data_IF_943265673868
#
_entry.id   IF_943265673868
#
_cell.length_a   1.000
_cell.length_b   1.000
_cell.length_c   1.000
_cell.angle_alpha   90.00
_cell.angle_beta   90.00
_cell.angle_gamma   90.00
#
_symmetry.space_group_name_H-M   'P 1'
#
loop_
_entity.id
_entity.type
_entity.pdbx_description
1 polymer ?
#
# COMPACT_ATOMS: atom_id res chain seq x y z
N UNK A 1 -9.63 54.27 -60.43
CA UNK A 1 -10.04 54.90 -58.96
C UNK A 1 -11.22 53.55 -58.43
N UNK A 2 -11.14 53.60 -56.98
CA UNK A 2 -11.17 51.88 -56.34
C UNK A 2 -10.80 51.23 -56.32
N UNK A 3 -10.10 50.67 -54.95
CA UNK A 3 -8.94 49.89 -54.49
C UNK A 3 -10.00 49.05 -54.35
N UNK A 4 -9.23 47.69 -54.90
CA UNK A 4 -9.42 46.30 -54.01
C UNK A 4 -9.89 46.06 -52.69
N UNK A 5 -10.77 45.41 -52.22
CA UNK A 5 -11.01 44.90 -51.08
C UNK A 5 -10.62 43.68 -50.63
N UNK A 6 -9.56 44.10 -49.63
CA UNK A 6 -8.76 42.96 -49.12
C UNK A 6 -9.51 42.39 -47.68
N UNK A 7 -10.79 41.51 -47.60
CA UNK A 7 -11.00 40.74 -46.63
C UNK A 7 -10.03 40.15 -45.45
N UNK A 8 -9.48 40.37 -44.72
CA UNK A 8 -8.74 40.01 -43.74
C UNK A 8 -9.51 38.89 -43.08
N UNK A 9 -9.69 37.33 -43.76
CA UNK A 9 -10.09 36.61 -42.38
C UNK A 9 -8.56 36.07 -42.37
N UNK A 10 -8.31 36.57 -41.00
CA UNK A 10 -7.58 36.32 -40.15
C UNK A 10 -7.57 34.91 -39.65
N UNK A 11 -6.98 33.58 -39.33
CA UNK A 11 -6.98 32.29 -39.05
C UNK A 11 -6.69 32.86 -37.30
N UNK A 12 -7.92 32.41 -36.62
CA UNK A 12 -8.04 32.65 -35.50
C UNK A 12 -6.94 31.95 -34.13
N UNK A 13 -5.78 31.06 -34.39
CA UNK A 13 -5.14 29.97 -33.87
C UNK A 13 -3.48 31.16 -33.38
N UNK A 14 -3.68 31.57 -32.40
CA UNK A 14 -2.90 31.55 -31.46
C UNK A 14 -2.33 30.19 -30.96
N UNK A 15 -1.24 29.78 -30.75
CA UNK A 15 -0.71 28.67 -29.84
C UNK A 15 -1.64 28.85 -28.38
N UNK A 16 -2.54 27.71 -27.70
CA UNK A 16 -2.62 28.06 -26.46
C UNK A 16 -2.11 26.83 -25.95
N UNK A 17 -1.62 27.23 -24.80
CA UNK A 17 -1.18 25.52 -23.46
C UNK A 17 -2.22 24.88 -23.22
N UNK A 18 -3.41 24.94 -23.53
CA UNK A 18 -4.34 24.03 -23.31
C UNK A 18 -6.24 24.72 -23.19
N UNK A 19 -6.62 24.06 -23.07
CA UNK A 19 -8.20 24.58 -23.47
C UNK A 19 -8.45 25.64 -22.16
N UNK A 20 -9.38 26.23 -22.27
CA UNK A 20 -10.00 27.06 -21.25
C UNK A 20 -11.63 26.46 -20.56
N UNK A 21 -11.88 26.93 -20.24
CA UNK A 21 -13.36 26.22 -19.28
C UNK A 21 -14.31 26.42 -20.15
N UNK A 22 -14.58 27.16 -21.31
CA UNK A 22 -15.94 26.94 -22.34
C UNK A 22 -15.63 26.01 -23.36
N UNK A 23 -14.33 25.55 -23.70
CA UNK A 23 -13.89 24.58 -24.31
C UNK A 23 -14.32 23.18 -23.65
N UNK A 24 -14.17 23.06 -22.04
CA UNK A 24 -14.22 22.10 -21.36
C UNK A 24 -15.12 21.75 -21.07
N UNK A 25 -15.82 22.35 -21.12
CA UNK A 25 -17.51 22.31 -20.77
C UNK A 25 -18.17 22.01 -22.11
N UNK A 26 -18.07 22.32 -23.29
CA UNK A 26 -18.25 21.81 -24.61
C UNK A 26 -17.91 20.37 -24.61
N UNK A 27 -16.68 20.31 -24.45
CA UNK A 27 -16.03 18.70 -24.65
C UNK A 27 -16.88 17.96 -24.38
N UNK A 28 -17.21 18.18 -22.84
CA UNK A 28 -18.06 17.28 -22.05
C UNK A 28 -18.98 16.79 -22.72
N UNK A 29 -20.44 17.51 -23.37
CA UNK A 29 -21.04 17.71 -24.10
C UNK A 29 -21.11 16.52 -25.39
N UNK A 30 -19.94 17.23 -25.90
CA UNK A 30 -19.83 16.53 -27.29
C UNK A 30 -19.54 15.27 -27.64
N UNK A 31 -20.34 13.67 -27.87
CA UNK A 31 -19.29 12.43 -27.74
C UNK A 31 -18.50 12.45 -28.35
N UNK A 32 -18.37 12.85 -29.76
CA UNK A 32 -17.15 13.04 -30.56
C UNK A 32 -15.83 13.64 -29.75
N UNK A 33 -15.82 14.27 -28.92
CA UNK A 33 -14.73 14.55 -27.86
C UNK A 33 -14.83 13.63 -26.30
N UNK A 34 -15.84 13.67 -26.17
CA UNK A 34 -16.23 12.96 -24.70
C UNK A 34 -15.92 11.22 -24.77
N UNK A 35 -15.00 10.92 -25.80
CA UNK A 35 -14.99 9.30 -25.95
C UNK A 35 -14.77 8.54 -24.32
N UNK A 36 -14.39 8.90 -23.71
CA UNK A 36 -14.04 8.54 -22.40
C UNK A 36 -15.30 8.25 -21.09
N UNK A 37 -15.99 8.84 -21.41
CA UNK A 37 -17.68 9.26 -21.09
C UNK A 37 -17.45 10.11 -19.49
N UNK A 38 -16.45 10.88 -19.59
CA UNK A 38 -16.36 11.67 -17.86
C UNK A 38 -17.16 12.58 -17.88
N UNK A 39 -17.72 12.98 -16.52
CA UNK A 39 -18.62 13.98 -16.00
C UNK A 39 -18.00 14.75 -15.06
N UNK A 40 -18.53 15.72 -15.42
CA UNK A 40 -17.73 17.38 -14.39
C UNK A 40 -19.34 17.43 -13.30
N UNK A 41 -17.86 17.32 -12.19
CA UNK A 41 -18.58 17.28 -10.92
C UNK A 41 -18.26 18.74 -10.46
N UNK A 42 -18.90 19.73 -9.24
CA UNK A 42 -18.33 21.03 -8.83
C UNK A 42 -18.15 20.14 -7.63
N UNK A 43 -17.03 20.42 -7.02
CA UNK A 43 -16.81 20.55 -5.35
C UNK A 43 -17.85 20.86 -4.26
N UNK A 44 -18.34 20.08 -3.57
CA UNK A 44 -19.37 20.61 -2.42
C UNK A 44 -18.91 19.87 -1.45
N UNK A 45 -19.66 20.20 0.23
CA UNK A 45 -19.66 19.47 1.09
C UNK A 45 -20.42 18.18 1.30
N UNK A 46 -21.34 17.96 0.30
CA UNK A 46 -22.11 16.90 0.20
C UNK A 46 -20.56 15.94 -0.17
N UNK A 47 -20.09 16.29 -1.30
CA UNK A 47 -19.16 15.07 -2.33
C UNK A 47 -17.77 15.03 -1.14
N UNK A 48 -17.69 16.14 -0.79
CA UNK A 48 -16.22 15.73 0.58
C UNK A 48 -16.92 15.01 1.27
N UNK A 49 -17.86 15.15 1.60
CA UNK A 49 -18.05 13.94 2.55
C UNK A 49 -18.82 12.42 2.56
N UNK A 50 -19.20 12.26 0.91
CA UNK A 50 -19.28 10.90 0.06
C UNK A 50 -17.66 10.70 -0.01
N UNK A 51 -16.76 11.49 -0.16
CA UNK A 51 -15.27 10.85 -0.50
C UNK A 51 -14.41 10.06 0.50
N UNK A 52 -15.21 11.00 1.93
CA UNK A 52 -14.56 10.82 3.10
C UNK A 52 -15.09 9.60 4.14
N UNK A 53 -16.19 9.32 3.31
CA UNK A 53 -16.74 7.79 3.40
C UNK A 53 -16.34 6.36 3.14
N UNK A 54 -15.56 6.83 2.46
CA UNK A 54 -14.85 5.28 1.22
C UNK A 54 -14.04 5.10 2.39
N UNK A 55 -14.29 4.14 2.53
CA UNK A 55 -13.10 3.23 3.74
C UNK A 55 -12.03 2.49 2.60
N UNK A 56 -10.65 2.52 3.10
CA UNK A 56 -9.96 1.33 2.52
C UNK A 56 -10.36 0.50 2.49
N UNK A 57 -9.27 -0.61 1.45
CA UNK A 57 -9.84 -2.61 1.87
C UNK A 57 -8.64 -2.54 3.34
N UNK A 58 -9.51 -3.19 4.18
CA UNK A 58 -8.84 -3.68 5.51
C UNK A 58 -8.33 -5.08 5.58
N UNK A 59 -7.74 -5.30 6.47
CA UNK A 59 -6.77 -6.61 6.70
C UNK A 59 -8.32 -7.10 7.82
N UNK A 60 -9.00 -6.62 8.19
CA UNK A 60 -10.13 -7.12 9.24
C UNK A 60 -10.77 -8.01 8.42
N UNK A 61 -10.75 -8.30 7.07
CA UNK A 61 -11.34 -8.92 6.22
C UNK A 61 -11.47 -10.23 6.66
N UNK A 62 -9.76 -10.56 6.27
CA UNK A 62 -9.35 -11.78 6.91
C UNK A 62 -9.41 -11.88 8.46
N UNK A 63 -9.53 -11.20 8.94
CA UNK A 63 -9.48 -11.36 10.58
C UNK A 63 -10.40 -12.54 10.95
N UNK A 64 -11.56 -12.80 10.34
CA UNK A 64 -12.37 -13.42 10.91
C UNK A 64 -12.10 -15.03 10.47
N UNK A 65 -11.10 -15.44 9.63
CA UNK A 65 -10.78 -16.85 9.75
C UNK A 65 -9.96 -16.97 11.20
N UNK A 66 -9.68 -16.44 11.66
CA UNK A 66 -9.10 -16.84 13.38
C UNK A 66 -9.81 -17.49 13.73
N UNK A 67 -11.00 -17.92 13.71
CA UNK A 67 -11.79 -18.81 14.85
C UNK A 67 -11.31 -20.44 14.26
N UNK A 68 -10.57 -20.34 13.19
CA UNK A 68 -10.18 -22.11 12.54
C UNK A 68 -8.60 -22.34 12.72
N UNK A 69 -7.67 -21.40 13.46
CA UNK A 69 -6.83 -21.69 13.27
C UNK A 69 -6.31 -22.14 14.77
N UNK A 70 -5.63 -23.23 14.36
CA UNK A 70 -5.05 -23.92 15.40
C UNK A 70 -3.82 -23.64 16.19
N UNK A 71 -3.32 -23.25 17.58
CA UNK A 71 -2.55 -23.10 18.33
C UNK A 71 -1.07 -23.68 17.38
N UNK A 72 -0.41 -22.12 16.63
CA UNK A 72 1.61 -22.51 16.38
C UNK A 72 1.85 -23.72 17.65
N UNK A 73 1.89 -24.90 17.13
CA UNK A 73 2.61 -25.46 18.24
C UNK A 73 2.16 -26.74 17.63
N UNK A 74 1.68 -27.38 16.25
CA UNK A 74 1.73 -28.54 15.51
C UNK A 74 2.88 -28.60 14.77
N UNK A 75 3.02 -29.91 14.67
CA UNK A 75 4.43 -30.27 13.85
C UNK A 75 3.70 -30.57 12.77
N UNK A 76 4.31 -30.67 11.75
CA UNK A 76 4.24 -30.50 10.09
C UNK A 76 5.29 -31.52 9.70
N UNK A 77 4.88 -31.89 8.18
CA UNK A 77 6.41 -32.49 7.51
C UNK A 77 7.10 -31.04 7.37
N UNK A 78 8.21 -31.76 7.32
CA UNK A 78 9.31 -31.11 7.10
C UNK A 78 10.38 -30.11 8.43
N UNK A 79 9.37 -30.25 9.29
CA UNK A 79 10.40 -30.03 10.64
C UNK A 79 11.20 -30.68 11.45
N UNK A 80 12.24 -30.09 12.19
CA UNK A 80 12.73 -30.95 12.74
C UNK A 80 12.40 -30.68 15.04
N UNK A 81 12.81 -31.82 15.36
CA UNK A 81 12.26 -32.18 16.65
C UNK A 81 13.80 -32.36 17.49
N UNK A 82 14.22 -31.71 18.30
CA UNK A 82 14.64 -32.17 19.72
C UNK A 82 14.23 -32.84 20.52
N UNK A 83 14.48 -33.97 20.60
CA UNK A 83 13.50 -35.11 22.12
C UNK A 83 14.94 -35.24 23.16
N UNK A 84 14.75 -35.32 23.92
CA UNK A 84 15.66 -35.27 25.19
C UNK A 84 14.79 -36.62 25.68
N UNK A 85 15.34 -37.51 26.39
CA UNK A 85 14.94 -38.61 26.96
C UNK A 85 16.00 -38.88 28.13
N UNK A 86 15.39 -38.45 29.46
CA UNK A 86 15.39 -38.70 30.85
C UNK A 86 15.42 -40.35 31.73
N UNK A 87 16.36 -40.82 31.88
CA UNK A 87 16.06 -42.32 32.51
C UNK A 87 16.68 -41.90 34.44
N UNK A 88 15.64 -42.58 35.01
CA UNK A 88 15.80 -42.25 36.34
C UNK A 88 17.19 -43.45 36.78
N UNK A 89 18.45 -42.91 36.85
CA UNK A 89 19.71 -43.10 37.87
C UNK A 89 19.54 -42.98 38.79
N UNK A 90 19.21 -43.43 40.01
CA UNK A 90 19.48 -43.23 41.79
C UNK A 90 19.70 -42.23 41.99
N UNK A 91 19.12 -40.94 42.34
CA UNK A 91 19.30 -39.54 43.11
C UNK A 91 19.49 -38.39 42.08
N UNK A 92 18.72 -37.99 42.07
CA UNK A 92 19.00 -36.48 41.29
C UNK A 92 18.75 -35.51 42.33
N UNK A 93 18.58 -35.18 43.33
CA UNK A 93 18.07 -34.04 44.09
C UNK A 93 18.60 -34.51 45.66
N UNK A 94 19.89 -35.23 45.63
CA UNK A 94 20.67 -35.01 46.91
C UNK A 94 21.23 -33.85 47.22
N UNK A 95 20.90 -32.93 47.60
CA UNK A 95 21.71 -31.87 48.21
C UNK A 95 22.77 -32.07 49.53
N UNK A 96 23.52 -32.46 49.85
CA UNK A 96 24.47 -32.90 50.64
C UNK A 96 25.06 -34.19 51.06
N UNK A 97 26.97 -34.00 50.66
CA UNK A 97 27.87 -34.49 51.27
C UNK A 97 28.68 -35.90 50.60
N UNK A 98 30.26 -35.46 50.57
CA UNK A 98 30.63 -36.36 49.42
C UNK A 98 30.78 -38.02 49.87
N UNK A 99 30.45 -38.97 49.39
CA UNK A 99 30.90 -40.26 49.93
C UNK A 99 30.78 -41.23 48.23
N UNK A 100 32.19 -41.65 48.30
CA UNK A 100 32.67 -42.45 46.99
C UNK A 100 32.11 -43.64 46.79
N UNK A 101 30.93 -43.46 45.51
CA UNK A 101 30.28 -44.26 44.74
C UNK A 101 29.82 -43.67 43.18
N UNK A 102 30.13 -44.14 42.27
CA UNK A 102 29.81 -43.83 40.99
C UNK A 102 28.17 -43.23 40.61
N UNK A 103 28.73 -41.92 40.78
CA UNK A 103 27.32 -41.08 41.11
C UNK A 103 27.19 -41.28 39.27
N UNK A 104 25.40 -41.73 39.88
CA UNK A 104 24.69 -42.19 38.00
C UNK A 104 23.67 -40.77 37.87
N UNK A 105 24.56 -39.67 37.65
CA UNK A 105 23.80 -38.22 36.97
C UNK A 105 23.21 -38.57 36.08
N UNK A 106 21.71 -38.49 35.99
CA UNK A 106 21.05 -38.83 34.97
C UNK A 106 21.29 -37.74 33.86
N UNK A 107 21.94 -38.57 32.85
CA UNK A 107 23.01 -37.55 31.72
C UNK A 107 21.16 -38.58 30.96
N UNK A 108 21.00 -37.04 30.07
CA UNK A 108 20.02 -37.35 29.12
C UNK A 108 20.47 -38.26 27.66
N UNK A 109 19.59 -38.71 27.32
CA UNK A 109 19.66 -39.19 25.66
C UNK A 109 19.07 -38.27 24.77
N UNK A 110 20.26 -37.14 24.17
CA UNK A 110 19.52 -36.01 23.27
C UNK A 110 19.61 -36.92 21.96
N UNK A 111 18.34 -36.56 20.92
CA UNK A 111 18.69 -36.95 20.02
C UNK A 111 18.00 -35.59 19.07
N UNK A 112 18.94 -34.87 18.71
CA UNK A 112 18.75 -33.88 18.27
C UNK A 112 18.12 -33.55 16.85
N UNK A 113 17.83 -32.71 16.18
CA UNK A 113 17.52 -32.51 14.80
C UNK A 113 16.86 -33.89 13.93
N UNK A 114 15.45 -34.27 14.81
CA UNK A 114 14.71 -35.69 14.22
C UNK A 114 13.94 -34.78 13.09
N UNK A 115 14.15 -35.44 11.68
CA UNK A 115 13.30 -34.76 10.78
C UNK A 115 12.48 -35.45 10.70
N UNK A 116 10.94 -34.62 10.27
CA UNK A 116 9.68 -34.99 10.18
C UNK A 116 9.47 -35.40 8.67
N UNK A 117 9.21 -36.48 7.97
CA UNK A 117 9.36 -36.94 6.81
C UNK A 117 8.14 -36.75 6.26
N UNK A 118 7.37 -36.58 4.66
CA UNK A 118 6.78 -36.11 4.11
C UNK A 118 5.65 -36.72 4.35
N UNK A 119 5.59 -38.13 5.07
CA UNK A 119 4.51 -38.88 5.68
C UNK A 119 3.82 -37.82 6.74
N UNK A 120 4.52 -37.34 7.38
CA UNK A 120 4.61 -37.17 9.09
C UNK A 120 4.79 -37.75 10.08
N UNK A 121 5.89 -38.24 9.54
CA UNK A 121 6.18 -39.55 10.73
C UNK A 121 7.99 -39.49 10.98
N UNK A 122 8.34 -39.50 12.31
CA UNK A 122 9.96 -39.91 12.78
C UNK A 122 10.38 -40.82 13.31
N UNK A 123 11.25 -41.66 12.70
CA UNK A 123 11.95 -42.79 13.24
C UNK A 123 12.98 -42.24 14.48
N UNK A 124 12.41 -43.09 15.66
CA UNK A 124 13.21 -43.46 16.71
C UNK A 124 14.09 -44.58 16.71
N UNK A 125 15.03 -44.25 17.75
CA UNK A 125 15.81 -46.08 18.02
C UNK A 125 14.45 -46.10 19.27
N UNK A 126 14.43 -48.05 19.19
CA UNK A 126 13.65 -48.29 20.33
C UNK A 126 12.23 -49.01 20.22
N UNK A 127 11.59 -47.62 19.45
CA UNK A 127 10.43 -47.46 19.30
C UNK A 127 9.35 -47.18 17.68
N UNK A 128 10.45 -47.21 16.92
CA UNK A 128 10.39 -47.09 15.50
C UNK A 128 9.85 -46.14 14.90
N UNK A 129 9.02 -46.14 13.56
CA UNK A 129 8.39 -45.35 13.22
C UNK A 129 7.00 -44.38 14.26
N UNK A 130 7.05 -43.42 14.02
CA UNK A 130 5.57 -42.59 14.69
C UNK A 130 5.34 -41.43 14.53
N UNK A 131 4.07 -41.40 13.64
CA UNK A 131 2.93 -40.27 13.21
C UNK A 131 2.66 -39.51 14.25
N UNK A 132 3.76 -38.05 14.11
CA UNK A 132 3.51 -37.10 14.62
C UNK A 132 2.88 -35.47 13.80
N UNK A 133 2.00 -35.63 12.59
CA UNK A 133 1.81 -35.11 11.90
C UNK A 133 0.62 -34.40 12.56
N UNK A 134 0.43 -33.26 12.78
CA UNK A 134 -1.22 -32.13 13.64
C UNK A 134 -0.72 -32.66 14.82
N UNK A 135 0.20 -33.29 15.37
CA UNK A 135 0.16 -33.54 17.07
C UNK A 135 1.01 -32.05 17.49
N UNK A 136 1.12 -31.69 18.87
CA UNK A 136 1.59 -30.46 19.60
C UNK A 136 2.63 -31.35 20.33
N UNK A 137 3.27 -30.94 20.64
CA UNK A 137 4.71 -31.47 21.25
C UNK A 137 4.34 -31.99 22.35
N UNK A 138 3.80 -31.32 23.46
CA UNK A 138 2.90 -32.61 24.77
C UNK A 138 2.44 -33.91 24.10
N UNK A 139 1.68 -34.00 23.46
CA UNK A 139 0.84 -34.87 22.28
C UNK A 139 2.24 -35.99 21.95
N UNK A 140 3.04 -35.43 21.31
CA UNK A 140 4.53 -36.44 20.96
C UNK A 140 4.59 -36.66 22.14
N UNK A 141 5.58 -36.12 22.97
CA UNK A 141 5.67 -36.39 24.55
C UNK A 141 5.10 -37.43 25.02
N UNK A 142 3.87 -37.33 25.05
CA UNK A 142 3.03 -38.62 26.01
C UNK A 142 2.71 -39.80 24.96
N UNK A 143 2.74 -39.62 23.68
CA UNK A 143 3.08 -41.19 22.95
C UNK A 143 4.09 -41.27 22.81
N UNK A 144 5.33 -40.93 22.32
CA UNK A 144 6.38 -41.33 23.19
C UNK A 144 7.72 -41.98 24.37
N UNK A 145 6.60 -41.42 25.53
CA UNK A 145 6.85 -41.41 27.04
C UNK A 145 5.94 -43.31 26.96
N UNK A 146 4.39 -43.03 26.29
CA UNK A 146 3.89 -44.21 26.38
C UNK A 146 4.79 -45.73 25.67
N UNK A 147 4.87 -45.43 24.31
CA UNK A 147 5.80 -46.57 23.24
C UNK A 147 7.30 -46.96 24.10
N UNK A 148 8.00 -46.32 25.21
CA UNK A 148 8.76 -46.07 26.21
C UNK A 148 8.21 -47.09 27.24
N UNK A 149 7.20 -47.28 27.81
CA UNK A 149 6.60 -48.26 28.77
C UNK A 149 7.46 -49.66 28.82
N UNK A 150 8.07 -50.48 29.37
CA UNK A 150 8.08 -51.62 29.35
C UNK A 150 9.55 -51.85 28.87
N UNK A 151 10.08 -50.55 27.91
CA UNK A 151 11.32 -50.56 27.06
C UNK A 151 12.57 -49.84 27.96
N UNK A 152 12.19 -49.03 28.74
CA UNK A 152 12.94 -47.97 29.69
C UNK A 152 12.40 -48.00 31.41
N UNK A 153 13.52 -47.58 31.99
CA UNK A 153 12.91 -48.06 33.81
C UNK A 153 12.58 -46.13 33.82
N UNK A 154 11.21 -46.27 34.06
CA UNK A 154 10.56 -45.01 34.16
C UNK A 154 11.16 -43.64 33.38
N UNK A 155 10.80 -43.79 31.79
CA UNK A 155 11.73 -42.55 30.87
C UNK A 155 10.39 -41.24 30.95
N UNK A 156 11.26 -40.02 31.07
CA UNK A 156 10.73 -39.05 31.23
C UNK A 156 11.37 -38.23 29.50
N UNK A 157 10.34 -37.97 28.72
CA UNK A 157 10.17 -37.49 27.62
C UNK A 157 10.46 -35.71 27.49
N UNK A 158 10.99 -35.19 27.03
CA UNK A 158 10.75 -33.80 26.41
C UNK A 158 11.07 -33.64 25.37
N UNK A 159 10.25 -32.77 24.76
CA UNK A 159 10.30 -32.82 22.70
C UNK A 159 10.24 -31.32 22.35
N UNK A 160 10.94 -30.66 21.96
CA UNK A 160 11.03 -29.23 21.57
C UNK A 160 11.22 -29.10 19.77
N UNK A 161 10.14 -28.30 19.36
CA UNK A 161 10.26 -28.40 17.86
C UNK A 161 11.28 -27.18 17.87
N UNK A 162 12.26 -27.88 17.28
CA UNK A 162 13.63 -26.73 16.53
C UNK A 162 13.42 -26.16 15.28
N UNK A 163 13.09 -26.68 14.06
CA UNK A 163 12.56 -26.09 13.08
C UNK A 163 11.16 -26.37 12.56
N UNK A 164 10.36 -24.63 12.74
CA UNK A 164 8.88 -24.80 12.64
C UNK A 164 8.60 -24.13 11.42
N UNK A 165 8.70 -25.32 10.28
CA UNK A 165 8.21 -24.96 8.87
C UNK A 165 7.25 -24.47 8.41
N UNK A 166 6.21 -25.73 9.16
CA UNK A 166 4.74 -25.77 8.99
C UNK A 166 4.04 -24.17 9.30
N UNK A 167 4.56 -24.13 10.85
CA UNK A 167 3.87 -22.50 11.27
C UNK A 167 4.76 -21.53 11.33
N UNK A 168 5.31 -21.37 10.16
CA UNK A 168 5.64 -19.87 9.41
C UNK A 168 5.19 -19.23 8.39
N UNK A 169 5.35 -18.06 8.41
CA UNK A 169 5.14 -16.54 7.47
C UNK A 169 5.99 -16.59 6.64
N UNK A 170 5.88 -16.22 5.14
CA UNK A 170 7.20 -15.51 4.50
C UNK A 170 6.56 -13.70 4.57
N UNK A 171 8.05 -12.94 4.78
CA UNK A 171 8.23 -11.74 4.06
C UNK A 171 9.40 -11.20 3.44
N UNK A 172 8.67 -10.60 2.38
CA UNK A 172 9.86 -10.44 1.28
C UNK A 172 9.18 -8.81 1.08
N UNK A 173 9.99 -7.97 0.07
CA UNK A 173 9.83 -7.00 -0.66
C UNK A 173 10.58 -6.02 -0.37
N UNK A 174 10.08 -4.36 0.61
CA UNK A 174 10.79 -3.70 1.00
C UNK A 174 10.87 -3.56 2.84
N UNK A 175 11.58 -4.59 3.30
CA UNK A 175 11.90 -4.91 4.20
C UNK A 175 13.84 -5.28 4.10
N UNK A 176 14.18 -4.94 5.01
CA UNK A 176 15.20 -5.37 5.11
C UNK A 176 16.08 -6.88 4.95
N UNK A 177 15.11 -7.89 5.76
CA UNK A 177 15.46 -8.98 5.69
C UNK A 177 14.75 -9.86 5.10
N UNK A 178 14.16 -10.07 4.23
CA UNK A 178 13.29 -11.07 3.24
C UNK A 178 13.80 -12.53 3.81
N UNK A 179 12.49 -13.39 3.47
CA UNK A 179 12.32 -14.79 4.55
C UNK A 179 11.64 -14.90 5.12
N UNK A 180 11.72 -16.38 5.55
CA UNK A 180 10.82 -16.88 6.83
C UNK A 180 10.89 -16.59 8.14
N UNK A 181 9.92 -16.31 8.46
CA UNK A 181 9.35 -16.23 10.16
C UNK A 181 9.06 -17.16 10.54
N UNK A 182 9.81 -18.22 11.77
CA UNK A 182 8.42 -18.87 12.38
C UNK A 182 7.45 -18.58 13.22
N UNK A 183 6.66 -18.57 13.54
CA UNK A 183 5.55 -18.40 14.02
C UNK A 183 5.69 -19.54 15.99
N UNK A 184 5.10 -18.40 16.47
CA UNK A 184 5.80 -19.05 18.52
C UNK A 184 4.27 -18.71 18.60
N UNK A 185 4.30 -19.47 19.88
CA UNK A 185 3.13 -19.23 21.28
C UNK A 185 2.55 -17.97 21.14
N UNK A 186 3.47 -17.25 21.26
CA UNK A 186 3.43 -15.59 21.26
C UNK A 186 2.39 -15.14 20.43
N UNK A 187 1.89 -15.68 19.04
CA UNK A 187 0.75 -15.44 18.04
C UNK A 187 1.04 -13.78 17.53
N UNK A 188 2.24 -14.10 16.55
CA UNK A 188 2.62 -12.61 16.59
C UNK A 188 1.94 -12.37 15.46
N UNK A 189 1.66 -10.75 15.22
CA UNK A 189 0.65 -10.01 13.80
C UNK A 189 1.57 -9.41 13.11
N UNK A 190 0.74 -9.06 11.92
CA UNK A 190 1.53 -8.59 10.93
C UNK A 190 2.73 -7.22 11.24
N UNK A 191 2.81 -6.38 12.08
CA UNK A 191 3.66 -5.54 12.74
C UNK A 191 4.88 -6.17 13.41
N UNK A 192 5.05 -7.21 13.74
CA UNK A 192 5.55 -8.32 14.60
C UNK A 192 6.77 -8.90 13.01
N UNK A 193 6.14 -9.59 12.08
CA UNK A 193 6.61 -10.08 11.59
C UNK A 193 7.45 -9.28 10.85
N UNK A 194 6.59 -7.67 10.42
CA UNK A 194 7.46 -6.75 9.35
C UNK A 194 8.80 -6.44 10.49
N UNK A 195 8.80 -6.41 11.89
CA UNK A 195 9.82 -6.00 12.64
C UNK A 195 10.67 -7.05 12.82
N UNK A 196 10.27 -8.24 13.12
CA UNK A 196 11.18 -9.36 13.12
C UNK A 196 12.06 -9.50 11.76
N UNK A 197 11.25 -9.03 10.32
CA UNK A 197 11.77 -8.82 9.52
C UNK A 197 12.89 -7.42 9.01
N UNK A 198 13.32 -6.50 10.03
CA UNK A 198 14.21 -5.47 10.34
C UNK A 198 13.68 -4.36 10.08
N UNK A 199 12.35 -4.12 9.77
CA UNK A 199 11.64 -3.17 9.44
C UNK A 199 11.56 -2.74 8.20
N UNK A 200 10.91 -1.74 7.53
CA UNK A 200 10.86 -0.71 6.37
C UNK A 200 11.75 -0.49 6.08
N UNK A 201 12.12 -0.30 4.80
CA UNK A 201 13.74 0.65 4.61
C UNK A 201 13.33 2.01 3.73
N UNK A 202 11.63 2.13 3.50
CA UNK A 202 10.83 3.31 2.55
C UNK A 202 10.59 3.93 3.79
N UNK A 203 9.99 5.31 2.99
CA UNK A 203 8.80 6.23 4.07
C UNK A 203 7.29 5.45 4.40
N UNK A 204 7.04 5.08 5.38
CA UNK A 204 5.32 4.56 5.46
C UNK A 204 4.26 4.88 5.44
N UNK A 205 4.61 6.15 4.48
CA UNK A 205 3.64 6.80 3.50
C UNK A 205 3.45 6.42 1.85
N UNK A 206 4.78 5.75 1.75
CA UNK A 206 4.92 5.33 0.38
C UNK A 206 4.87 3.94 0.31
N UNK A 207 4.74 2.86 1.13
CA UNK A 207 4.56 1.68 1.32
C UNK A 207 3.62 1.12 1.60
N UNK A 208 2.78 0.05 0.44
CA UNK A 208 1.77 -0.62 0.58
C UNK A 208 2.17 -2.06 1.23
N UNK A 209 1.35 -2.48 2.14
CA UNK A 209 1.65 -4.01 2.62
C UNK A 209 0.33 -4.57 2.17
N UNK A 210 1.18 -5.76 1.34
CA UNK A 210 0.32 -6.50 0.74
C UNK A 210 0.51 -8.12 1.66
N UNK A 211 -0.69 -8.60 2.18
CA UNK A 211 -0.97 -9.68 3.08
C UNK A 211 -2.08 -11.16 1.92
N UNK A 212 -1.32 -12.39 1.55
CA UNK A 212 -1.83 -13.55 0.76
C UNK A 212 -2.02 -14.01 2.30
N UNK A 213 -3.39 -14.80 2.08
CA UNK A 213 -4.05 -15.70 3.15
C UNK A 213 -4.72 -16.51 2.58
N UNK A 214 -4.53 -17.69 2.56
CA UNK A 214 -5.40 -19.06 1.77
C UNK A 214 -5.86 -18.59 0.00
N UNK A 215 -5.36 -17.94 -0.62
CA UNK A 215 -5.69 -17.36 -1.63
C UNK A 215 -6.30 -16.31 -2.03
N UNK A 216 -6.57 -15.61 -0.87
CA UNK A 216 -7.34 -14.33 -1.01
C UNK A 216 -6.50 -13.32 -0.54
N UNK A 217 -6.04 -12.28 -0.91
CA UNK A 217 -5.35 -10.76 -0.90
C UNK A 217 -5.67 -9.77 -0.49
N UNK A 218 -5.31 -9.36 0.53
CA UNK A 218 -5.52 -7.55 1.10
C UNK A 218 -4.43 -6.92 1.05
N UNK A 219 -4.24 -5.54 1.23
CA UNK A 219 -3.78 -4.38 0.57
C UNK A 219 -3.87 -3.35 1.82
N UNK A 220 -3.06 -2.35 2.74
CA UNK A 220 -3.48 -1.42 3.22
C UNK A 220 -1.89 -0.71 3.51
N UNK A 221 -2.09 0.87 3.50
CA UNK A 221 -0.77 1.06 3.77
C UNK A 221 -0.02 0.67 5.01
N UNK A 222 1.48 1.17 5.00
CA UNK A 222 1.63 0.61 5.88
C UNK A 222 1.45 2.19 7.44
N UNK A 223 1.69 3.36 6.31
CA UNK A 223 0.91 4.23 8.14
C UNK A 223 -0.64 3.76 8.27
N UNK A 224 -1.17 3.37 7.95
CA UNK A 224 -2.73 3.02 8.28
C UNK A 224 -2.30 1.42 9.34
N UNK A 225 -1.73 0.80 8.99
CA UNK A 225 -1.56 -0.50 9.82
C UNK A 225 -0.91 -0.36 11.19
N UNK A 226 0.08 1.20 11.05
CA UNK A 226 0.59 1.54 12.28
C UNK A 226 -0.55 2.50 12.58
N UNK A 227 -1.12 3.05 12.45
CA UNK A 227 -2.15 3.97 13.24
C UNK A 227 -3.32 3.11 13.81
N UNK A 228 -4.06 2.57 12.95
CA UNK A 228 -5.15 1.41 13.22
C UNK A 228 -5.23 0.12 13.65
N UNK A 229 -4.97 -0.14 14.98
CA UNK A 229 -5.02 -1.45 15.68
C UNK A 229 -5.74 -2.45 14.16
N UNK A 230 -7.06 -2.25 14.02
CA UNK A 230 -7.67 -3.07 13.77
C UNK A 230 -7.45 -3.44 12.12
N UNK A 231 -6.36 -3.39 11.81
CA UNK A 231 -5.10 -3.78 10.46
C UNK A 231 -4.00 -4.28 10.85
N UNK A 232 -4.23 -4.23 12.21
CA UNK A 232 -2.71 -5.06 13.17
C UNK A 232 -3.31 -6.85 13.54
N UNK A 233 -3.68 -7.39 12.11
CA UNK A 233 -4.40 -8.46 12.39
C UNK A 233 -3.08 -10.13 12.84
N UNK A 234 -3.87 -10.88 13.90
CA UNK A 234 -3.20 -12.15 13.82
C UNK A 234 -2.92 -13.02 12.57
N UNK A 235 -1.10 -13.25 12.51
CA UNK A 235 -0.78 -14.19 11.35
C UNK A 235 -1.12 -15.71 11.54
N UNK A 236 -0.69 -16.03 10.40
CA UNK A 236 -1.29 -17.86 10.31
C UNK A 236 -0.17 -18.41 9.80
N UNK A 237 -0.14 -19.41 9.83
CA UNK A 237 1.06 -20.38 8.55
C UNK A 237 0.62 -19.97 7.29
N UNK A 238 1.76 -20.28 6.79
CA UNK A 238 1.50 -19.86 5.39
C UNK A 238 1.18 -18.67 5.26
N UNK A 239 0.84 -17.66 5.33
CA UNK A 239 0.83 -16.30 4.96
C UNK A 239 2.22 -15.71 4.70
N UNK A 240 1.80 -14.93 3.56
CA UNK A 240 2.55 -14.18 2.58
C UNK A 240 2.64 -12.87 2.68
N UNK A 241 3.58 -12.18 3.17
CA UNK A 241 3.61 -10.65 3.81
C UNK A 241 4.30 -10.04 2.53
N UNK A 242 4.13 -9.18 2.27
CA UNK A 242 5.14 -8.39 0.78
C UNK A 242 4.68 -6.60 0.89
N UNK A 243 5.97 -5.88 1.23
CA UNK A 243 5.88 -4.33 1.55
C UNK A 243 6.34 -3.96 -0.25
N UNK A 244 5.45 -3.47 -0.34
CA UNK A 244 5.69 -2.60 -1.78
C UNK A 244 5.72 -1.59 -1.50
N UNK A 245 6.77 -0.09 -2.62
CA UNK A 245 7.07 0.43 -2.45
C UNK A 245 6.24 1.57 -3.86
N UNK A 246 5.14 2.26 -3.46
CA UNK A 246 4.38 2.89 -4.02
C UNK A 246 4.20 3.91 -4.34
N UNK A 247 5.03 5.18 -3.83
CA UNK A 247 5.34 6.69 -3.97
C UNK A 247 3.82 7.01 -4.55
N UNK A 248 3.34 7.49 -3.63
CA UNK A 248 1.66 8.51 -3.80
C UNK A 248 2.51 9.73 -4.58
N UNK A 249 1.78 10.29 -5.95
CA UNK A 249 2.42 11.00 -6.61
C UNK A 249 1.01 11.77 -6.83
N UNK A 250 1.09 13.09 -7.19
CA UNK A 250 -0.02 13.84 -8.35
C UNK A 250 0.42 14.92 -9.90
N UNK A 251 0.02 15.04 -10.74
CA UNK A 251 0.30 16.07 -11.36
C UNK A 251 -0.18 16.97 -11.45
N UNK A 252 0.58 18.24 -11.84
CA UNK A 252 -0.17 19.21 -12.07
C UNK A 252 0.53 20.12 -13.27
N UNK A 253 -0.45 20.19 -14.07
CA UNK A 253 -0.70 20.78 -15.73
C UNK A 253 -1.59 22.55 -15.78
N UNK A 254 -1.06 22.89 -16.96
CA UNK A 254 -1.85 23.68 -17.64
C UNK A 254 -1.27 25.18 -16.92
N UNK A 255 -2.41 26.44 -16.80
CA UNK A 255 -1.95 27.91 -16.31
C UNK A 255 -1.40 27.52 -15.00
N UNK A 256 -0.33 26.49 -13.99
CA UNK A 256 0.38 26.66 -13.00
C UNK A 256 1.51 27.01 -13.33
N UNK A 257 1.87 27.70 -11.77
CA UNK A 257 2.92 28.38 -12.32
C UNK A 257 4.00 27.32 -12.31
N UNK A 258 4.44 25.96 -11.99
CA UNK A 258 5.20 25.03 -12.37
C UNK A 258 3.90 23.47 -12.81
N UNK A 259 4.62 23.07 -14.24
CA UNK A 259 3.85 21.81 -14.17
C UNK A 259 4.93 20.61 -14.06
N UNK A 260 4.41 20.06 -13.19
CA UNK A 260 5.19 19.03 -12.42
C UNK A 260 4.54 17.52 -11.83
N UNK A 261 5.26 16.56 -11.46
CA UNK A 261 4.68 15.52 -10.98
C UNK A 261 5.19 15.94 -9.55
N UNK A 262 4.48 15.38 -8.28
CA UNK A 262 4.68 16.06 -6.73
C UNK A 262 4.50 14.80 -6.03
N UNK A 263 5.55 14.35 -5.08
CA UNK A 263 4.89 13.18 -4.62
C UNK A 263 4.26 13.90 -3.45
N UNK A 264 3.39 12.97 -2.68
CA UNK A 264 2.89 13.61 -1.62
C UNK A 264 3.72 13.94 0.33
N UNK A 265 5.11 12.68 -0.01
CA UNK A 265 5.75 12.54 1.12
C UNK A 265 4.80 13.13 2.28
N UNK A 266 4.00 12.80 2.47
CA UNK A 266 3.05 12.34 3.51
C UNK A 266 1.53 11.27 3.55
N UNK A 267 0.89 11.21 4.83
CA UNK A 267 0.09 9.86 5.09
C UNK A 267 -1.37 10.55 4.09
N UNK A 268 -1.62 11.80 4.11
CA UNK A 268 -2.82 12.74 3.21
C UNK A 268 -2.03 13.87 2.49
N UNK A 269 -2.64 14.00 1.22
CA UNK A 269 -2.58 15.39 1.16
C UNK A 269 -3.95 16.34 0.56
N UNK A 270 -4.10 17.11 0.51
CA UNK A 270 -5.70 18.15 0.22
C UNK A 270 -5.29 18.73 -1.11
N UNK A 271 -6.80 19.03 -1.73
CA UNK A 271 -6.08 20.00 -3.22
C UNK A 271 -5.49 21.24 -2.80
N UNK A 272 -6.08 21.96 -1.88
CA UNK A 272 -5.55 23.30 -1.21
C UNK A 272 -3.79 22.99 -1.02
N UNK A 273 -3.10 21.88 0.13
CA UNK A 273 -2.11 21.69 0.00
C UNK A 273 -1.43 21.69 -1.68
N UNK A 274 -2.02 20.64 -2.40
CA UNK A 274 -1.87 20.09 -3.57
C UNK A 274 -1.68 21.40 -4.88
N UNK A 275 -2.27 22.53 -4.93
CA UNK A 275 -2.59 23.66 -5.22
C UNK A 275 -0.94 24.20 -4.52
N UNK A 276 -0.78 24.78 -3.37
CA UNK A 276 0.06 25.64 -2.95
C UNK A 276 1.17 25.02 -3.08
N UNK A 277 1.76 23.23 -2.98
CA UNK A 277 3.03 23.09 -3.54
C UNK A 277 3.74 23.11 -5.06
N UNK A 278 2.35 23.83 -5.82
CA UNK A 278 2.47 23.80 -7.50
C UNK A 278 2.60 25.49 -7.79
N UNK A 279 2.44 26.24 -6.33
CA UNK A 279 2.71 27.63 -6.49
C UNK A 279 1.09 28.12 -6.95
N UNK A 280 0.14 27.09 -7.23
CA UNK A 280 -1.25 27.84 -7.32
C UNK A 280 -1.99 28.14 -9.00
N UNK A 281 -2.25 29.10 -9.16
CA UNK A 281 -3.00 29.08 -10.36
C UNK A 281 -2.23 30.65 -10.41
N UNK A 282 -1.69 30.99 -11.83
CA UNK A 282 -0.35 31.78 -12.33
C UNK A 282 -1.64 33.11 -12.56
N UNK A 283 -1.50 34.44 -11.65
CA UNK A 283 -1.86 35.42 -12.12
C UNK A 283 -2.14 36.08 -13.51
N UNK A 284 -1.13 35.68 -14.37
CA UNK A 284 -1.01 35.91 -15.74
C UNK A 284 -1.56 35.40 -16.41
N UNK A 285 -1.92 33.80 -16.32
CA UNK A 285 -2.08 33.24 -17.31
C UNK A 285 -3.33 32.38 -17.11
N UNK A 286 -4.04 31.97 -15.62
CA UNK A 286 -4.95 31.11 -15.39
C UNK A 286 -6.21 31.70 -15.16
N UNK A 287 -7.19 30.88 -15.05
CA UNK A 287 -8.12 31.26 -15.10
C UNK A 287 -9.00 30.37 -13.56
N UNK A 288 -8.96 31.41 -12.68
CA UNK A 288 -8.92 31.45 -11.42
C UNK A 288 -10.65 29.73 -10.95
N UNK A 289 -11.34 30.21 -11.75
CA UNK A 289 -12.61 29.89 -11.98
C UNK A 289 -12.96 28.45 -11.96
N UNK A 290 -11.81 28.08 -12.93
CA UNK A 290 -11.68 26.92 -13.85
C UNK A 290 -10.34 26.05 -13.22
N UNK A 291 -10.39 25.36 -12.57
CA UNK A 291 -9.50 24.42 -11.99
C UNK A 291 -10.00 23.25 -11.97
N UNK A 292 -9.46 22.02 -12.53
CA UNK A 292 -10.35 20.79 -12.98
C UNK A 292 -9.00 19.49 -12.41
N UNK A 293 -10.03 18.58 -11.32
CA UNK A 293 -8.99 17.71 -11.41
C UNK A 293 -9.82 16.62 -11.37
N UNK A 294 -8.81 15.50 -12.80
CA UNK A 294 -8.98 14.36 -13.12
C UNK A 294 -9.03 13.20 -12.74
N UNK A 295 -9.80 12.42 -12.57
CA UNK A 295 -9.70 10.76 -10.98
C UNK A 295 -10.70 9.86 -11.67
N UNK A 296 -10.05 8.88 -11.88
CA UNK A 296 -10.88 7.84 -12.15
C UNK A 296 -11.08 7.40 -10.05
N UNK A 297 -12.42 7.15 -10.30
CA UNK A 297 -13.70 6.85 -9.01
C UNK A 297 -14.21 5.74 -9.05
N UNK A 298 -14.64 4.66 -7.82
CA UNK A 298 -15.49 3.74 -8.01
C UNK A 298 -16.63 3.76 -8.68
N UNK A 299 -17.25 2.73 -9.62
CA UNK A 299 -18.56 2.76 -9.83
C UNK A 299 -19.94 3.64 -8.96
N UNK A 300 -19.61 2.73 -7.84
CA UNK A 300 -20.55 3.56 -7.09
C UNK A 300 -20.69 4.60 -6.43
N UNK A 301 -19.48 5.25 -6.36
CA UNK A 301 -19.23 6.86 -6.23
C UNK A 301 -20.07 7.45 -7.28
N UNK A 302 -19.36 7.08 -8.64
CA UNK A 302 -20.22 8.06 -9.75
C UNK A 302 -21.81 7.78 -9.80
N UNK A 303 -22.47 6.62 -9.18
CA UNK A 303 -23.50 6.56 -9.04
C UNK A 303 -24.38 7.09 -8.40
N UNK A 304 -23.72 7.55 -7.08
CA UNK A 304 -24.35 8.28 -5.59
C UNK A 304 -24.33 9.83 -6.40
N UNK A 305 -23.40 10.19 -7.16
CA UNK A 305 -23.07 11.47 -7.66
C UNK A 305 -24.26 11.71 -8.89
N UNK A 306 -24.78 10.98 -8.95
CA UNK A 306 -26.02 10.70 -10.43
C UNK A 306 -25.72 10.76 -11.90
N UNK A 307 -24.13 10.11 -12.06
CA UNK A 307 -23.37 10.10 -13.40
C UNK A 307 -23.93 9.02 -14.13
N UNK A 308 -23.92 8.95 -15.14
CA UNK A 308 -24.18 7.70 -16.16
C UNK A 308 -23.14 6.78 -15.74
N UNK A 309 -23.50 5.53 -15.47
CA UNK A 309 -22.65 4.52 -15.14
C UNK A 309 -22.71 3.61 -16.12
N UNK A 310 -21.32 3.31 -17.00
CA UNK A 310 -21.26 2.27 -17.97
C UNK A 310 -21.64 0.58 -16.82
N UNK A 311 -22.55 -0.81 -17.60
CA UNK A 311 -22.94 -1.83 -17.02
C UNK A 311 -21.28 -2.44 -17.36
N UNK A 312 -20.74 -2.80 -16.12
CA UNK A 312 -19.86 -3.52 -16.15
C UNK A 312 -17.87 -2.86 -15.64
N UNK A 313 -18.14 -1.46 -15.83
CA UNK A 313 -17.08 -0.69 -15.51
C UNK A 313 -17.44 -0.97 -14.14
N UNK A 314 -15.80 -0.99 -13.78
CA UNK A 314 -15.45 -0.80 -12.15
C UNK A 314 -14.94 0.92 -11.39
N UNK A 315 -14.58 1.29 -12.79
CA UNK A 315 -13.81 2.92 -12.27
C UNK A 315 -14.36 3.60 -13.50
N UNK A 316 -15.07 4.72 -12.91
CA UNK A 316 -15.55 5.92 -14.49
C UNK A 316 -14.81 7.18 -13.97
N UNK A 317 -14.26 8.21 -15.11
CA UNK A 317 -13.38 8.79 -14.98
C UNK A 317 -14.67 10.32 -14.68
N UNK A 318 -13.98 11.23 -13.66
CA UNK A 318 -14.48 12.01 -12.96
C UNK A 318 -13.64 13.14 -12.94
N UNK A 319 -14.21 14.53 -13.24
CA UNK A 319 -13.64 15.50 -13.12
C UNK A 319 -14.36 16.38 -12.02
N UNK A 320 -13.36 17.09 -11.04
CA UNK A 320 -13.90 17.72 -10.26
C UNK A 320 -13.58 19.04 -10.76
N UNK A 321 -14.56 19.82 -10.54
CA UNK A 321 -14.32 21.44 -10.76
C UNK A 321 -14.28 22.25 -9.42
N UNK A 322 -13.25 23.09 -9.14
CA UNK A 322 -13.07 23.81 -7.98
C UNK A 322 -12.84 25.36 -8.71
N UNK A 323 -13.56 26.53 -7.82
CA UNK A 323 -13.92 27.76 -8.38
C UNK A 323 -13.36 28.78 -7.17
N UNK A 324 -11.45 28.75 -7.88
CA UNK A 324 -10.80 30.04 -6.44
C UNK A 324 -10.96 31.57 -6.30
N UNK A 325 -12.25 31.92 -7.34
CA UNK A 325 -13.39 33.21 -7.16
C UNK A 325 -13.48 33.41 -6.06
N UNK A 326 -14.30 32.34 -5.79
CA UNK A 326 -15.18 32.55 -4.69
C UNK A 326 -13.93 31.95 -3.52
N UNK A 327 -14.30 32.64 -1.92
CA UNK A 327 -13.56 32.04 -0.61
C UNK A 327 -13.83 30.85 -0.40
N UNK A 328 -15.28 30.56 -0.02
CA UNK A 328 -15.85 29.41 0.36
C UNK A 328 -15.15 28.20 -0.05
N UNK A 329 -14.68 28.37 -1.34
CA UNK A 329 -13.67 27.01 -2.10
C UNK A 329 -12.57 27.00 -1.28
N UNK A 330 -11.89 27.43 -0.80
CA UNK A 330 -10.55 27.40 -0.29
C UNK A 330 -10.78 26.60 1.33
N UNK A 331 -11.85 26.49 1.95
CA UNK A 331 -12.62 25.44 2.88
C UNK A 331 -12.93 24.26 2.24
N UNK A 332 -13.43 24.00 1.19
CA UNK A 332 -13.54 22.92 0.49
C UNK A 332 -12.32 22.55 0.28
N UNK A 333 -11.39 22.43 -0.69
CA UNK A 333 -10.13 22.50 -1.15
C UNK A 333 -9.35 22.17 0.07
N UNK A 334 -9.64 22.79 1.39
CA UNK A 334 -8.54 21.92 2.12
C UNK A 334 -9.18 20.26 3.39
N UNK A 335 -10.66 20.10 2.74
CA UNK A 335 -11.10 19.17 2.79
C UNK A 335 -11.18 18.08 1.71
N UNK A 336 -11.24 18.50 0.63
CA UNK A 336 -10.93 17.41 -0.29
C UNK A 336 -10.02 16.64 -0.28
N UNK A 337 -9.91 15.59 -0.57
CA UNK A 337 -8.49 14.55 -0.24
C UNK A 337 -8.12 14.35 -1.77
N UNK A 338 -6.82 14.67 -1.93
CA UNK A 338 -6.19 14.35 -3.04
C UNK A 338 -5.84 12.58 -3.29
N UNK A 339 -5.45 11.70 -4.08
CA UNK A 339 -5.37 10.04 -4.47
C UNK A 339 -4.51 10.33 -5.34
N UNK A 340 -3.90 9.01 -5.18
CA UNK A 340 -2.43 8.78 -6.15
C UNK A 340 -2.90 9.00 -7.38
N UNK A 341 -2.08 9.25 -8.45
CA UNK A 341 -2.24 9.69 -9.43
C UNK A 341 -3.41 10.70 -10.26
N UNK A 342 -3.70 11.21 -9.05
CA UNK A 342 -4.62 12.32 -9.55
C UNK A 342 -3.87 13.07 -10.25
N UNK A 343 -5.25 13.76 -11.58
CA UNK A 343 -4.00 14.91 -11.93
C UNK A 343 -4.95 16.15 -11.91
N UNK A 344 -4.10 17.30 -11.66
CA UNK A 344 -4.49 18.65 -11.46
C UNK A 344 -4.23 19.55 -13.30
N UNK A 345 -5.55 20.44 -13.04
CA UNK A 345 -5.02 21.34 -14.46
C UNK A 345 -6.00 22.37 -14.48
N UNK A 346 -5.14 23.53 -14.36
CA UNK A 346 -5.75 24.73 -14.33
C UNK A 346 -5.92 25.44 -15.75
N UNK A 347 -7.14 25.50 -16.08
CA UNK A 347 -7.53 26.25 -17.29
C UNK A 347 -6.89 27.74 -17.65
N UNK A 348 -6.50 27.93 -18.66
CA UNK A 348 -5.75 29.10 -19.66
C UNK A 348 -7.76 30.15 -19.01
N UNK A 349 -7.03 31.45 -19.15
CA UNK A 349 -7.71 32.50 -19.12
C UNK A 349 -8.47 33.14 -20.41
N UNK A 350 -9.45 33.33 -20.78
CA UNK A 350 -9.58 33.79 -22.01
C UNK A 350 -9.21 34.66 -22.24
N UNK A 351 -8.74 36.12 -21.56
CA UNK A 351 -8.03 36.99 -21.61
C UNK A 351 -6.47 37.29 -22.37
N UNK A 352 -5.95 35.99 -22.65
CA UNK A 352 -4.68 35.55 -23.12
C UNK A 352 -4.73 35.55 -24.47
N UNK A 353 -5.21 36.06 -25.07
CA UNK A 353 -5.62 35.48 -26.82
C UNK A 353 -5.00 37.15 -27.03
N UNK A 354 -5.05 38.46 -26.23
CA UNK A 354 -5.02 39.98 -26.67
C UNK A 354 -3.49 40.42 -26.28
N UNK A 355 -2.66 40.07 -24.86
CA UNK A 355 -1.56 40.37 -24.83
C UNK A 355 -0.55 39.51 -25.77
N UNK A 356 -0.89 38.65 -26.33
CA UNK A 356 0.55 38.05 -26.59
C UNK A 356 0.36 38.32 -28.41
N UNK A 357 -0.79 38.83 -28.61
CA UNK A 357 -1.31 39.44 -30.23
C UNK A 357 -0.20 41.15 -29.64
N UNK A 358 -0.42 41.93 -28.81
CA UNK A 358 0.55 42.92 -28.81
C UNK A 358 2.12 43.09 -28.40
N UNK A 359 2.31 41.65 -27.87
CA UNK A 359 3.60 41.52 -28.01
C UNK A 359 4.20 40.77 -29.14
N UNK A 360 4.00 40.61 -30.17
CA UNK A 360 3.99 40.03 -31.13
C UNK A 360 4.00 41.40 -32.16
N UNK A 361 3.22 42.31 -31.88
CA UNK A 361 3.08 43.96 -32.43
C UNK A 361 4.36 44.94 -32.31
N UNK A 362 4.43 44.57 -31.14
CA UNK A 362 6.02 45.35 -30.53
C UNK A 362 7.47 44.52 -30.65
N UNK A 363 7.01 42.96 -31.10
CA UNK A 363 8.35 42.76 -31.59
C UNK A 363 8.44 42.99 -33.23
N UNK A 364 7.55 43.31 -34.30
CA UNK A 364 7.35 44.01 -35.10
C UNK A 364 7.82 45.29 -35.47
N UNK A 365 7.63 45.99 -34.58
CA UNK A 365 7.67 47.48 -34.58
C UNK A 365 9.22 48.03 -33.74
N UNK A 366 10.20 47.08 -33.23
CA UNK A 366 11.31 47.74 -33.20
C UNK A 366 12.73 47.06 -33.34
N UNK A 367 13.70 47.34 -34.32
CA UNK A 367 14.58 48.68 -34.45
C UNK A 367 14.24 49.14 -35.86
N UNK A 368 13.70 50.74 -36.17
CA UNK A 368 14.21 51.72 -37.46
C UNK A 368 14.99 52.50 -37.01
N UNK A 369 15.53 52.26 -35.95
CA UNK A 369 16.51 53.45 -35.41
C UNK A 369 17.68 53.22 -34.80
N UNK A 370 18.81 52.88 -36.38
CA UNK A 370 20.55 52.79 -35.80
C UNK A 370 20.50 52.94 -37.70
N UNK A 371 20.61 54.29 -37.85
CA UNK A 371 21.09 54.18 -39.61
C UNK A 371 21.35 55.45 -39.64
N UNK A 372 22.43 55.98 -38.76
CA UNK A 372 22.54 58.05 -38.68
C UNK A 372 23.35 58.58 -37.66
N UNK A 373 24.72 57.94 -38.36
CA UNK A 373 25.85 58.38 -38.30
C UNK A 373 27.25 57.87 -38.86
N UNK A 374 27.44 57.49 -39.61
CA UNK A 374 28.89 57.19 -40.45
C UNK A 374 28.98 58.07 -41.43
N UNK A 375 29.59 59.64 -41.67
CA UNK A 375 30.21 60.27 -42.36
C UNK A 375 31.00 61.80 -41.37
N UNK A 376 31.83 61.64 -40.98
CA UNK A 376 32.84 62.58 -41.49
C UNK A 376 34.35 62.51 -40.90
#
# INVERSE_FOLDING_TARGET
MMILGLGLAGCNTLPNSGPTESEFKHAQKDPKKNSVGYGIVQISPDLITLLNSEKPPSFSMLANDVQKSHPNDRVGPGDSLDIAIYEMGVGVFTAGSPTSAPSSTAKPTMISAVPVDGNGDITLPYIGLLHVSGLTSEQIESEIQQRLKGKSQSPQVMVKIQTDLENSVIVYGGVKRSGRIPLTLHQERLIDAIALAGGNMEQPEDVIVRLERHGNQAETSLRDLEEDPTQNILLQAGDRIQLIREPRTFTAFGAAHQVTETPFNTSSVNLAEALARVGGPSDSQADPNAIFLFRYENADIAQRLGLPVTTGETKMPIVYQLDMINPASYFLAEHFPMKNKDVLYIANAKTNKLGKAFNLINTLMSPGMSAGRVSH
#
